data_IF_397467592977
#
_entry.id   IF_397467592977
#
_cell.length_a   1.000
_cell.length_b   1.000
_cell.length_c   1.000
_cell.angle_alpha   90.00
_cell.angle_beta   90.00
_cell.angle_gamma   90.00
#
_symmetry.space_group_name_H-M   'P 1'
#
loop_
_entity.id
_entity.type
_entity.pdbx_description
1 polymer ?
#
# COMPACT_ATOMS: atom_id res chain seq x y z
N UNK A 1 21.41 29.45 -7.65
CA UNK A 1 19.40 30.02 -7.63
C UNK A 1 19.01 28.40 -8.46
N UNK A 2 18.41 27.64 -7.61
CA UNK A 2 17.74 26.59 -8.05
C UNK A 2 16.01 26.31 -7.64
N UNK A 3 15.74 26.90 -8.58
CA UNK A 3 14.55 27.01 -8.67
C UNK A 3 13.35 25.45 -8.90
N UNK A 4 13.55 24.85 -7.41
CA UNK A 4 12.10 24.26 -6.89
C UNK A 4 11.53 23.88 -8.11
N UNK A 5 11.17 22.45 -8.55
CA UNK A 5 10.44 21.24 -9.13
C UNK A 5 9.25 20.79 -8.33
N UNK A 6 8.83 21.43 -7.18
CA UNK A 6 7.70 20.84 -6.02
C UNK A 6 6.70 21.07 -6.56
N UNK A 7 6.18 21.55 -7.26
CA UNK A 7 4.54 22.11 -7.74
C UNK A 7 3.58 20.86 -8.27
N UNK A 8 4.26 20.18 -9.02
CA UNK A 8 3.31 18.99 -9.65
C UNK A 8 3.19 17.68 -8.80
N UNK A 9 3.27 17.46 -7.46
CA UNK A 9 3.23 16.20 -6.97
C UNK A 9 2.15 16.87 -6.43
N UNK A 10 1.89 18.20 -5.69
CA UNK A 10 1.01 18.40 -4.88
C UNK A 10 -0.31 18.77 -5.21
N UNK A 11 -0.48 19.23 -6.64
CA UNK A 11 -1.82 19.69 -6.93
C UNK A 11 -2.21 18.09 -7.73
N UNK A 12 -1.67 17.10 -7.93
CA UNK A 12 -2.26 16.10 -8.26
C UNK A 12 -2.61 14.83 -7.25
N UNK A 13 -1.91 15.12 -5.82
CA UNK A 13 -2.52 14.60 -4.52
C UNK A 13 -4.26 15.71 -3.84
N UNK A 14 -3.77 16.55 -4.08
CA UNK A 14 -5.29 17.46 -3.94
C UNK A 14 -6.45 17.14 -4.59
N UNK A 15 -6.30 16.74 -6.26
CA UNK A 15 -7.21 16.29 -7.07
C UNK A 15 -7.33 14.54 -6.62
N UNK A 16 -6.36 14.36 -6.56
CA UNK A 16 -6.97 12.48 -6.24
C UNK A 16 -7.66 12.51 -4.69
N UNK A 17 -7.21 13.37 -3.54
CA UNK A 17 -8.24 13.13 -1.94
C UNK A 17 -9.51 12.89 -2.48
N UNK A 18 -9.88 13.27 -3.53
CA UNK A 18 -11.50 14.02 -3.12
C UNK A 18 -12.23 12.72 -4.42
N UNK A 19 -11.62 11.59 -5.03
CA UNK A 19 -11.80 10.49 -5.45
C UNK A 19 -11.98 8.99 -4.27
N UNK A 20 -13.31 8.65 -3.41
CA UNK A 20 -13.53 7.30 -3.17
C UNK A 20 -13.03 6.14 -4.02
N UNK A 21 -12.10 5.27 -3.70
CA UNK A 21 -11.95 4.29 -4.43
C UNK A 21 -12.39 3.17 -3.45
N UNK A 22 -13.87 2.30 -4.54
CA UNK A 22 -14.19 0.63 -3.83
C UNK A 22 -13.44 -0.07 -4.21
N UNK A 23 -13.36 -1.04 -2.76
CA UNK A 23 -12.76 -2.34 -3.69
C UNK A 23 -13.33 -3.49 -2.47
N UNK A 24 -13.57 -4.59 -3.79
CA UNK A 24 -14.47 -5.48 -2.83
C UNK A 24 -13.75 -6.23 -1.37
N UNK A 25 -14.46 -6.56 -0.71
CA UNK A 25 -14.34 -6.42 1.09
C UNK A 25 -13.54 -8.36 0.89
N UNK A 26 -14.34 -8.87 0.09
CA UNK A 26 -13.74 -10.75 0.01
C UNK A 26 -12.55 -11.11 -0.87
N UNK A 27 -11.96 -9.98 -1.71
CA UNK A 27 -10.96 -10.67 -2.83
C UNK A 27 -9.76 -10.93 -1.67
N UNK A 28 -9.20 -12.07 -2.59
CA UNK A 28 -7.91 -12.95 -2.12
C UNK A 28 -6.41 -11.42 -1.81
N UNK A 29 -6.03 -11.46 -0.75
CA UNK A 29 -5.08 -10.31 -0.26
C UNK A 29 -4.06 -9.86 -1.49
N UNK A 30 -3.92 -10.88 -2.35
CA UNK A 30 -2.66 -10.69 -3.58
C UNK A 30 -3.19 -10.00 -4.46
N UNK A 31 -4.68 -10.15 -4.83
CA UNK A 31 -5.14 -9.22 -6.17
C UNK A 31 -5.33 -7.61 -5.65
N UNK A 32 -5.40 -7.36 -3.88
CA UNK A 32 -5.78 -6.30 -3.55
C UNK A 32 -4.33 -5.65 -3.20
N UNK A 33 -3.03 -6.28 -3.49
CA UNK A 33 -1.52 -6.00 -3.35
C UNK A 33 -0.99 -5.36 -4.48
N UNK A 34 -1.48 -6.58 -5.75
CA UNK A 34 -0.71 -6.09 -6.49
C UNK A 34 -1.58 -4.34 -7.55
N UNK A 35 -2.76 -4.21 -6.99
CA UNK A 35 -3.29 -3.32 -7.14
C UNK A 35 -2.62 -1.91 -6.89
N UNK A 36 -2.72 -1.75 -5.35
CA UNK A 36 -2.10 -0.87 -4.27
C UNK A 36 -0.71 -0.46 -4.13
N UNK A 37 0.11 -1.82 -4.26
CA UNK A 37 1.41 -1.94 -4.39
C UNK A 37 1.74 -1.04 -3.17
N UNK A 38 1.41 -1.48 -1.84
CA UNK A 38 1.84 -0.80 -0.42
C UNK A 38 0.89 -2.00 0.65
N UNK A 39 2.23 -2.34 1.81
CA UNK A 39 1.58 -3.29 2.66
C UNK A 39 2.15 -2.84 4.14
N UNK A 40 1.00 -2.76 4.87
CA UNK A 40 0.93 -2.23 6.30
C UNK A 40 1.82 -3.50 7.08
N UNK A 41 2.53 -3.76 7.77
CA UNK A 41 3.44 -4.11 8.58
C UNK A 41 2.61 -4.43 10.05
N UNK A 42 3.63 -5.16 10.67
CA UNK A 42 2.54 -5.15 12.12
C UNK A 42 3.25 -4.43 13.25
N UNK A 43 3.95 -3.57 12.84
CA UNK A 43 4.37 -2.73 13.48
C UNK A 43 3.93 -1.13 12.86
N UNK A 44 2.90 -1.08 13.02
CA UNK A 44 1.75 -0.23 12.07
C UNK A 44 2.82 0.52 10.90
N UNK A 45 3.58 0.45 10.41
CA UNK A 45 4.57 0.96 9.37
C UNK A 45 4.36 0.50 7.93
N UNK A 46 3.71 1.56 7.10
CA UNK A 46 3.20 1.49 5.63
C UNK A 46 4.67 1.02 4.76
N UNK A 47 5.08 0.26 4.14
CA UNK A 47 6.20 -0.20 3.06
C UNK A 47 5.35 0.20 1.72
N UNK A 48 6.21 0.39 1.32
CA UNK A 48 5.94 0.45 -0.65
C UNK A 48 6.92 -1.27 -0.75
N UNK A 49 5.52 -1.45 -1.94
CA UNK A 49 5.97 -2.87 -2.55
C UNK A 49 6.62 -2.38 -3.79
N UNK A 50 7.59 -2.92 -4.06
CA UNK A 50 8.69 -3.27 -4.89
C UNK A 50 8.41 -4.43 -5.87
N UNK A 51 8.31 -5.95 -5.74
CA UNK A 51 8.16 -7.16 -6.16
C UNK A 51 6.88 -7.70 -5.39
N UNK A 52 6.17 -8.32 -6.01
CA UNK A 52 5.00 -9.11 -5.31
C UNK A 52 5.17 -10.58 -6.57
N UNK A 53 5.76 -11.90 -6.11
CA UNK A 53 5.77 -13.28 -6.24
C UNK A 53 4.72 -14.01 -6.10
N UNK A 54 3.83 -15.23 -6.79
CA UNK A 54 3.36 -15.80 -5.88
C UNK A 54 4.22 -16.98 -5.95
N UNK A 55 4.00 -17.91 -4.85
CA UNK A 55 4.92 -18.82 -4.36
C UNK A 55 3.80 -20.21 -4.01
N UNK A 56 2.98 -20.75 -4.85
CA UNK A 56 1.75 -21.46 -4.21
C UNK A 56 0.48 -20.95 -3.74
N UNK A 57 0.62 -21.57 -2.27
CA UNK A 57 -0.65 -21.06 -1.61
C UNK A 57 0.23 -19.36 -0.62
N UNK A 58 1.26 -19.10 -0.89
CA UNK A 58 2.31 -18.41 -0.30
C UNK A 58 2.68 -16.77 -1.30
N UNK A 59 2.85 -15.54 -1.05
CA UNK A 59 3.23 -14.61 -1.87
C UNK A 59 4.50 -14.26 -0.90
N UNK A 60 5.37 -13.96 -1.98
CA UNK A 60 6.77 -13.19 -1.15
C UNK A 60 6.78 -12.16 -1.92
N UNK A 61 6.63 -10.99 -1.03
CA UNK A 61 6.89 -9.59 -1.03
C UNK A 61 8.20 -9.14 -1.16
N UNK A 62 9.31 -8.32 -2.04
CA UNK A 62 10.13 -7.33 -1.76
C UNK A 62 9.56 -6.27 -1.56
N UNK A 63 9.81 -5.21 -0.30
CA UNK A 63 9.65 -4.03 -0.38
C UNK A 63 10.74 -2.91 -0.60
N UNK A 64 10.46 -1.47 -0.89
CA UNK A 64 11.72 -0.72 -1.58
C UNK A 64 12.50 -0.46 -0.60
N UNK A 65 12.32 -1.19 1.03
CA UNK A 65 13.31 -0.72 1.84
C UNK A 65 14.41 -2.47 1.78
N UNK A 66 13.93 -2.88 1.37
CA UNK A 66 14.34 -4.53 0.87
C UNK A 66 14.26 -5.71 1.85
N UNK A 67 13.23 -5.36 2.75
CA UNK A 67 12.16 -6.45 3.70
C UNK A 67 11.81 -7.45 2.92
N UNK A 68 11.85 -8.55 2.89
CA UNK A 68 11.40 -9.46 1.99
C UNK A 68 10.41 -10.85 3.31
N UNK A 69 9.09 -10.29 2.83
CA UNK A 69 8.31 -11.11 3.56
C UNK A 69 7.04 -12.22 2.56
N UNK A 70 7.21 -13.32 3.36
CA UNK A 70 6.36 -14.34 2.96
C UNK A 70 5.27 -14.31 3.87
N UNK A 71 4.12 -14.34 3.21
CA UNK A 71 3.03 -14.40 3.81
C UNK A 71 1.85 -15.00 3.18
N UNK A 72 0.86 -15.86 3.58
CA UNK A 72 0.29 -16.84 3.14
C UNK A 72 -1.12 -15.98 2.49
N UNK A 73 -1.97 -16.70 1.21
CA UNK A 73 -2.72 -15.84 0.15
C UNK A 73 -4.06 -16.26 1.15
N UNK A 74 -4.60 -15.41 1.91
CA UNK A 74 -5.93 -15.84 2.37
C UNK A 74 -6.67 -14.66 2.27
N UNK A 75 -8.20 -14.88 2.10
CA UNK A 75 -9.30 -13.51 2.43
C UNK A 75 -9.09 -13.17 3.83
N UNK A 76 -9.21 -14.36 4.58
CA UNK A 76 -9.65 -13.90 6.07
C UNK A 76 -8.36 -13.64 7.42
N UNK A 77 -6.82 -14.14 6.47
CA UNK A 77 -5.66 -13.73 7.16
C UNK A 77 -5.73 -12.58 7.88
N UNK A 78 -4.62 -12.45 9.14
CA UNK A 78 -4.37 -11.62 9.64
C UNK A 78 -3.73 -10.06 8.77
N UNK A 79 -2.92 -10.29 7.70
CA UNK A 79 -2.45 -9.88 6.78
C UNK A 79 -3.74 -8.94 6.07
N UNK A 80 -4.38 -10.29 5.66
CA UNK A 80 -5.88 -9.24 4.96
C UNK A 80 -6.60 -8.12 5.80
N UNK A 81 -6.94 -8.78 6.64
CA UNK A 81 -7.77 -7.50 7.99
C UNK A 81 -6.93 -6.44 8.40
N UNK A 82 -5.50 -6.33 8.64
CA UNK A 82 -4.60 -5.47 8.42
C UNK A 82 -4.89 -4.11 7.14
N UNK A 83 -4.82 -4.97 5.94
CA UNK A 83 -4.74 -3.91 4.67
C UNK A 83 -6.16 -3.57 4.40
N UNK A 84 -7.27 -4.25 4.96
CA UNK A 84 -8.59 -3.26 4.78
C UNK A 84 -8.94 -2.64 6.14
N UNK A 85 -8.47 -3.01 7.11
CA UNK A 85 -8.53 -2.33 8.52
C UNK A 85 -7.60 -0.92 8.38
N UNK A 86 -6.61 -0.81 7.31
CA UNK A 86 -5.36 0.57 7.30
C UNK A 86 -4.30 0.39 8.50
N UNK A 87 -4.45 -0.46 9.26
CA UNK A 87 -3.58 -0.47 10.42
C UNK A 87 -2.23 -0.03 10.22
N UNK A 88 -1.86 0.84 9.70
CA UNK A 88 -0.90 1.67 9.90
C UNK A 88 -1.06 3.05 9.88
N UNK A 89 -0.04 3.62 11.02
CA UNK A 89 -0.11 4.97 11.66
C UNK A 89 1.02 5.60 10.49
N UNK A 90 1.89 5.40 10.15
CA UNK A 90 3.03 5.75 9.98
C UNK A 90 3.70 5.19 8.28
N UNK A 91 4.14 6.04 7.29
CA UNK A 91 5.06 5.79 6.14
C UNK A 91 6.15 5.31 6.44
N UNK A 92 7.22 4.44 6.10
CA UNK A 92 8.90 3.84 5.94
C UNK A 92 9.17 5.45 5.30
N UNK A 93 10.04 5.56 5.76
CA UNK A 93 11.10 6.92 5.82
C UNK A 93 12.21 6.06 4.33
N UNK A 94 12.54 5.03 4.51
CA UNK A 94 13.50 3.72 3.84
C UNK A 94 12.60 3.97 1.97
N UNK A 95 11.27 3.46 2.77
CA UNK A 95 10.89 3.18 1.13
C UNK A 95 10.67 4.50 0.23
N UNK A 96 10.55 5.77 1.01
CA UNK A 96 10.12 7.03 0.05
C UNK A 96 8.81 7.03 -0.54
N UNK A 97 7.63 6.76 0.33
CA UNK A 97 6.13 6.79 -0.28
C UNK A 97 5.71 7.83 -0.49
N UNK A 98 5.58 8.34 -2.51
CA UNK A 98 5.06 9.63 -2.21
C UNK A 98 3.68 9.97 -1.56
N UNK A 99 3.24 11.18 -1.62
CA UNK A 99 2.10 11.50 -0.55
C UNK A 99 0.81 11.01 -1.37
N UNK A 100 0.76 11.45 -2.42
CA UNK A 100 -0.64 11.01 -3.28
C UNK A 100 -0.96 9.44 -3.22
N UNK A 101 0.21 8.69 -2.88
CA UNK A 101 0.21 6.91 -2.79
C UNK A 101 -0.50 6.78 -1.72
N UNK A 102 0.14 7.54 -0.53
CA UNK A 102 -0.60 7.16 0.83
C UNK A 102 -1.48 7.58 0.92
N UNK A 103 -2.12 9.13 0.50
CA UNK A 103 -4.04 9.42 0.35
C UNK A 103 -5.19 8.82 -0.16
N UNK A 104 -4.16 7.73 -1.61
CA UNK A 104 -5.08 7.20 -2.19
C UNK A 104 -5.09 5.60 -1.61
N UNK A 105 -4.46 5.10 -0.69
CA UNK A 105 -4.62 3.66 0.40
C UNK A 105 -5.32 4.80 1.17
N UNK A 106 -5.62 5.65 1.95
CA UNK A 106 -6.01 6.26 3.33
C UNK A 106 -7.83 6.52 2.63
N UNK A 107 -7.86 6.68 1.62
CA UNK A 107 -9.30 7.18 0.52
C UNK A 107 -9.70 5.79 -0.14
N UNK A 108 -8.88 4.74 -0.09
CA UNK A 108 -9.74 3.18 -0.08
C UNK A 108 -10.99 2.64 0.24
N UNK A 109 -11.86 2.67 -0.33
CA UNK A 109 -13.08 2.02 1.00
C UNK A 109 -13.12 0.02 0.85
N UNK A 110 -13.07 -0.16 1.75
CA UNK A 110 -13.54 -1.76 1.50
C UNK A 110 -15.31 -2.28 1.26
N UNK A 111 -15.89 -2.44 0.66
CA UNK A 111 -17.48 -2.60 0.67
C UNK A 111 -17.30 -4.41 0.13
#
# INVERSE_FOLDING_TARGET
MLKVAVKTDDEAAKKEQKKLRYVQKHRPIFKILEKIKLWPSRSGVLHGIKTIEKDGNYMILETHCHEVIKVRISKNGRAARWLRNKWAERACARCRIPLWKISKYANTLFK
#
